data_IF_014722289495
#
_entry.id   IF_014722289495
#
_cell.length_a   1.000
_cell.length_b   1.000
_cell.length_c   1.000
_cell.angle_alpha   90.00
_cell.angle_beta   90.00
_cell.angle_gamma   90.00
#
_symmetry.space_group_name_H-M   'P 1'
#
loop_
_entity.id
_entity.type
_entity.pdbx_description
1 polymer ?
#
# COMPACT_ATOMS: atom_id res chain seq x y z
N UNK A 1 4.75 16.38 -5.65
CA UNK A 1 5.73 15.17 -4.83
C UNK A 1 5.45 14.23 -5.56
N UNK A 2 4.40 13.63 -6.09
CA UNK A 2 4.25 12.50 -6.93
C UNK A 2 5.31 12.88 -8.60
N UNK A 3 5.16 13.61 -8.78
CA UNK A 3 6.56 14.37 -10.36
C UNK A 3 7.80 13.77 -9.52
N UNK A 4 8.28 14.62 -8.34
CA UNK A 4 9.57 14.17 -7.90
C UNK A 4 10.34 12.98 -7.77
N UNK A 5 9.20 12.04 -7.07
CA UNK A 5 9.28 10.34 -6.46
C UNK A 5 9.52 9.79 -8.35
N UNK A 6 9.14 10.29 -9.52
CA UNK A 6 8.93 9.87 -10.70
C UNK A 6 10.61 10.04 -10.98
N UNK A 7 10.95 11.17 -11.11
CA UNK A 7 12.15 11.90 -11.53
C UNK A 7 13.24 11.24 -10.73
N UNK A 8 13.05 11.24 -9.59
CA UNK A 8 13.86 10.34 -8.22
C UNK A 8 14.21 8.76 -9.05
N UNK A 9 13.05 8.07 -9.27
CA UNK A 9 13.32 6.94 -9.91
C UNK A 9 13.81 6.65 -11.20
N UNK A 10 13.67 7.75 -12.03
CA UNK A 10 14.36 7.36 -13.52
C UNK A 10 15.79 7.60 -13.13
N UNK A 11 16.07 8.48 -12.38
CA UNK A 11 17.71 8.45 -11.84
C UNK A 11 18.15 7.71 -10.86
N UNK A 12 17.37 6.40 -10.82
CA UNK A 12 17.45 5.59 -9.88
C UNK A 12 17.82 5.21 -8.09
N UNK A 13 17.29 6.93 -7.74
CA UNK A 13 17.68 7.64 -6.20
C UNK A 13 17.01 7.32 -5.53
N UNK A 14 15.92 6.22 -5.80
CA UNK A 14 14.88 5.17 -4.66
C UNK A 14 15.66 3.81 -4.50
N UNK A 15 17.00 4.38 -3.76
CA UNK A 15 17.48 2.80 -3.88
C UNK A 15 17.29 2.74 -1.84
N UNK A 16 17.47 2.13 -0.73
CA UNK A 16 17.97 1.84 0.30
C UNK A 16 18.38 3.24 1.20
N UNK A 17 19.52 3.69 0.17
CA UNK A 17 19.58 5.17 1.43
C UNK A 17 18.76 5.57 1.43
N UNK A 18 18.11 6.30 0.37
CA UNK A 18 16.74 6.95 0.50
C UNK A 18 15.84 6.85 1.48
N UNK A 19 14.97 5.51 1.15
CA UNK A 19 14.77 4.23 1.84
C UNK A 19 14.62 5.23 3.48
N UNK A 20 16.27 4.63 4.44
CA UNK A 20 16.60 4.60 5.10
C UNK A 20 16.77 6.11 5.99
N UNK A 21 17.01 7.13 4.84
CA UNK A 21 16.75 8.64 5.54
C UNK A 21 15.83 9.15 5.65
N UNK A 22 14.34 8.74 4.97
CA UNK A 22 13.09 9.02 4.82
C UNK A 22 12.93 8.68 5.70
N UNK A 23 13.10 7.12 6.50
CA UNK A 23 12.72 6.15 7.59
C UNK A 23 13.28 7.40 8.82
N UNK A 24 14.52 7.62 8.48
CA UNK A 24 15.28 7.97 9.69
C UNK A 24 14.18 9.21 10.38
N UNK A 25 13.86 10.57 9.31
CA UNK A 25 13.53 11.69 9.32
C UNK A 25 11.94 11.28 9.80
N UNK A 26 11.36 10.33 9.16
CA UNK A 26 10.03 9.94 9.88
C UNK A 26 9.75 10.14 11.33
N UNK A 27 10.75 8.93 11.57
CA UNK A 27 10.83 8.47 12.95
C UNK A 27 11.09 10.05 14.26
N UNK A 28 12.29 10.94 14.09
CA UNK A 28 12.20 11.66 14.44
C UNK A 28 11.20 13.07 14.48
N UNK A 29 10.48 13.44 13.50
CA UNK A 29 9.57 13.91 13.38
C UNK A 29 8.24 13.32 14.49
N UNK A 30 7.77 12.13 14.22
CA UNK A 30 6.85 11.62 15.33
C UNK A 30 7.73 11.59 16.78
N UNK A 31 9.06 11.74 17.05
CA UNK A 31 9.47 11.61 18.45
C UNK A 31 9.22 13.50 18.47
N UNK A 32 9.50 14.37 17.58
CA UNK A 32 9.84 16.02 17.61
C UNK A 32 8.06 16.25 18.19
N UNK A 33 7.03 15.70 17.79
CA UNK A 33 5.55 16.17 18.27
C UNK A 33 4.69 16.98 17.56
N UNK A 34 5.57 17.66 17.21
CA UNK A 34 5.39 19.26 16.64
C UNK A 34 5.05 19.60 14.95
N UNK A 35 5.60 18.51 14.50
CA UNK A 35 5.65 19.05 13.02
C UNK A 35 4.66 17.45 12.32
N UNK A 36 3.14 17.51 12.46
CA UNK A 36 2.55 17.10 11.78
C UNK A 36 2.31 16.83 10.19
N UNK A 37 2.40 18.23 9.94
CA UNK A 37 2.20 18.20 8.33
C UNK A 37 3.67 17.80 7.55
N UNK A 38 4.45 17.54 8.14
CA UNK A 38 6.14 16.93 7.98
C UNK A 38 5.53 15.44 7.99
N UNK A 39 5.29 14.97 9.29
CA UNK A 39 5.14 13.62 9.19
C UNK A 39 3.77 13.08 8.17
N UNK A 40 3.11 13.87 7.59
CA UNK A 40 2.07 13.67 6.67
C UNK A 40 3.18 13.66 5.50
N UNK A 41 3.97 14.35 4.76
CA UNK A 41 4.80 14.37 3.65
C UNK A 41 5.92 13.35 3.68
N UNK A 42 6.18 12.73 4.77
CA UNK A 42 7.01 11.60 4.82
C UNK A 42 6.75 10.22 4.76
N UNK A 43 5.47 10.07 4.95
CA UNK A 43 4.41 8.81 5.12
C UNK A 43 4.12 9.10 3.40
N UNK A 44 3.56 10.48 2.69
CA UNK A 44 2.83 10.27 1.56
C UNK A 44 4.20 9.84 0.62
N UNK A 45 5.44 10.01 1.09
CA UNK A 45 7.11 9.67 -0.14
C UNK A 45 6.79 8.44 -0.04
N UNK A 46 6.75 7.46 1.49
CA UNK A 46 6.69 6.21 1.32
C UNK A 46 5.45 5.34 0.83
N UNK A 47 4.64 6.03 0.83
CA UNK A 47 3.19 5.59 0.04
C UNK A 47 3.45 5.48 -1.58
N UNK A 48 3.94 6.86 -1.93
CA UNK A 48 4.09 6.76 -3.64
C UNK A 48 5.27 5.64 -3.77
N UNK A 49 6.08 5.87 -2.73
CA UNK A 49 7.25 4.69 -3.29
C UNK A 49 6.24 3.23 -3.68
N UNK A 50 5.80 2.51 -2.31
CA UNK A 50 5.30 1.40 -2.29
C UNK A 50 4.53 1.40 -3.65
N UNK A 51 3.03 2.24 -3.73
CA UNK A 51 2.54 1.84 -4.82
C UNK A 51 3.51 1.85 -6.37
N UNK A 52 4.31 2.60 -6.22
CA UNK A 52 4.90 2.64 -7.54
C UNK A 52 5.19 2.01 -7.86
N UNK A 53 6.23 0.75 -6.76
CA UNK A 53 7.17 -0.43 -7.29
C UNK A 53 6.31 -1.24 -7.12
N UNK A 54 5.07 -1.83 -6.50
CA UNK A 54 3.95 -3.08 -5.87
C UNK A 54 3.01 -2.99 -7.53
N UNK A 55 3.20 -1.60 -8.28
CA UNK A 55 2.46 -1.22 -9.71
C UNK A 55 3.16 -1.92 -10.81
N UNK A 56 4.49 -2.47 -10.56
CA UNK A 56 5.46 -2.69 -11.75
C UNK A 56 4.78 -4.10 -12.23
N UNK A 57 4.30 -4.91 -11.25
CA UNK A 57 4.01 -6.53 -11.53
C UNK A 57 2.59 -6.26 -11.29
N UNK A 58 1.59 -6.91 -12.40
CA UNK A 58 0.39 -7.47 -12.10
C UNK A 58 0.20 -8.92 -11.84
N UNK A 59 -0.56 -9.08 -11.12
CA UNK A 59 -0.74 -10.29 -11.35
C UNK A 59 -2.38 -10.89 -11.00
N UNK A 60 -3.09 -10.06 -11.54
CA UNK A 60 -4.86 -10.40 -11.61
C UNK A 60 -4.78 -10.81 -13.22
N UNK A 61 -3.85 -11.18 -14.12
CA UNK A 61 -4.20 -12.33 -14.88
C UNK A 61 -3.46 -14.07 -14.95
N UNK A 62 -4.51 -14.53 -14.88
CA UNK A 62 -3.76 -15.90 -14.71
C UNK A 62 -4.06 -16.63 -16.06
N UNK A 63 -3.57 -17.00 -17.08
CA UNK A 63 -3.50 -17.21 -18.67
C UNK A 63 -4.55 -16.25 -18.95
N UNK A 64 -5.93 -16.42 -19.25
CA UNK A 64 -7.08 -15.62 -20.33
C UNK A 64 -8.15 -15.26 -19.26
N UNK A 65 -7.96 -15.67 -17.75
CA UNK A 65 -8.56 -15.75 -16.53
C UNK A 65 -8.24 -14.16 -15.85
N UNK A 66 -9.05 -13.25 -15.52
CA UNK A 66 -9.07 -12.37 -14.66
C UNK A 66 -9.87 -12.81 -13.35
N UNK A 67 -8.38 -12.42 -12.22
CA UNK A 67 -8.27 -12.89 -10.55
C UNK A 67 -8.87 -11.94 -10.39
N UNK A 68 -10.43 -11.45 -10.39
CA UNK A 68 -11.13 -10.43 -9.21
C UNK A 68 -10.68 -9.43 -8.49
N UNK A 69 -10.29 -10.64 -7.55
CA UNK A 69 -9.41 -9.86 -6.40
C UNK A 69 -8.55 -8.96 -6.48
N UNK A 70 -7.38 -9.98 -7.29
CA UNK A 70 -6.40 -9.71 -7.76
C UNK A 70 -5.81 -7.97 -8.50
N UNK A 71 -6.79 -8.21 -9.20
CA UNK A 71 -7.13 -7.02 -9.92
C UNK A 71 -8.04 -5.80 -9.45
N UNK A 72 -8.75 -5.91 -8.16
CA UNK A 72 -9.32 -4.91 -7.31
C UNK A 72 -7.97 -4.68 -6.49
N UNK A 73 -7.34 -5.29 -5.67
CA UNK A 73 -6.00 -5.18 -5.29
C UNK A 73 -5.18 -4.21 -6.06
N UNK A 74 -4.88 -4.91 -6.96
CA UNK A 74 -4.20 -3.55 -7.76
C UNK A 74 -4.78 -2.30 -8.16
N UNK A 75 -6.26 -2.15 -7.97
CA UNK A 75 -6.77 -0.81 -7.96
C UNK A 75 -6.46 0.06 -7.13
N UNK A 76 -6.65 -0.56 -5.51
CA UNK A 76 -5.79 -0.16 -4.29
C UNK A 76 -4.62 0.41 -4.40
N UNK A 77 -3.78 -0.39 -4.78
CA UNK A 77 -2.14 -0.58 -5.08
C UNK A 77 -1.91 0.81 -5.88
N UNK A 78 -2.92 1.24 -6.96
CA UNK A 78 -2.65 2.36 -7.89
C UNK A 78 -3.64 3.61 -6.87
N UNK A 79 -4.35 3.41 -6.34
CA UNK A 79 -5.64 4.21 -6.31
C UNK A 79 -4.39 5.58 -4.92
N UNK A 80 -5.05 6.84 -5.31
CA UNK A 80 -4.20 7.17 -3.70
C UNK A 80 -5.30 6.81 -2.97
N UNK A 81 -4.28 6.88 -1.45
CA UNK A 81 -4.64 6.52 -0.09
C UNK A 81 -6.02 6.98 0.33
N UNK A 82 -6.12 8.95 0.27
CA UNK A 82 -7.43 9.39 0.49
C UNK A 82 -8.69 9.11 -0.07
N UNK A 83 -8.48 7.74 -1.35
CA UNK A 83 -9.33 7.15 -2.02
C UNK A 83 -9.70 6.00 -1.78
N UNK A 84 -9.00 5.43 -0.76
CA UNK A 84 -9.04 3.69 -0.47
C UNK A 84 -10.80 3.44 -0.27
N UNK A 85 -11.15 4.65 0.90
CA UNK A 85 -11.94 4.28 1.31
C UNK A 85 -13.75 4.14 0.52
N UNK A 86 -13.43 4.90 -0.58
CA UNK A 86 -14.32 4.68 -1.05
C UNK A 86 -14.37 3.44 -2.02
N UNK A 87 -13.09 3.45 -2.56
CA UNK A 87 -12.73 2.17 -3.56
C UNK A 87 -12.97 0.92 -2.58
N UNK A 88 -12.61 0.64 -1.00
CA UNK A 88 -13.23 -0.21 -0.58
C UNK A 88 -14.87 -0.48 0.06
N UNK A 89 -15.79 0.42 -0.07
CA UNK A 89 -17.12 0.62 0.22
C UNK A 89 -17.28 0.10 -1.18
N UNK A 90 -16.80 0.61 -1.83
CA UNK A 90 -17.66 0.47 -3.72
C UNK A 90 -17.27 -1.19 -3.78
N UNK A 91 -16.38 -1.35 -3.58
CA UNK A 91 -15.45 -2.98 -4.13
C UNK A 91 -15.91 -4.16 -3.71
N UNK A 92 -16.00 -4.12 -2.24
CA UNK A 92 -16.42 -5.00 -1.14
C UNK A 92 -18.22 -4.80 -0.95
N UNK A 93 -18.05 -6.62 -1.05
CA UNK A 93 -19.77 -7.01 -0.78
C UNK A 93 -20.54 -6.37 0.29
N UNK A 94 -19.61 -5.56 1.64
CA UNK A 94 -20.07 -5.09 2.40
C UNK A 94 -20.91 -3.93 2.38
N UNK A 95 -20.29 -3.21 1.10
CA UNK A 95 -21.17 -2.18 0.17
C UNK A 95 -21.24 -1.82 -1.01
N UNK A 96 -21.92 -3.56 -1.38
CA UNK A 96 -22.79 -3.96 -2.14
C UNK A 96 -21.47 -4.32 -3.72
N UNK A 97 -20.38 -4.35 -3.45
CA UNK A 97 -19.71 -4.50 -4.21
C UNK A 97 -19.41 -6.15 -4.47
N UNK A 98 -18.34 -6.47 -5.33
CA UNK A 98 -18.13 -7.95 -5.70
C UNK A 98 -17.26 -8.79 -4.76
N UNK A 99 -16.32 -8.18 -4.15
CA UNK A 99 -15.16 -8.85 -3.25
C UNK A 99 -15.49 -9.11 -2.08
N UNK A 100 -15.45 -10.74 -1.53
CA UNK A 100 -15.63 -10.53 0.02
C UNK A 100 -14.30 -9.93 0.62
N UNK A 101 -14.49 -9.45 2.07
CA UNK A 101 -13.27 -9.23 2.40
C UNK A 101 -12.20 -10.34 2.55
N UNK A 102 -12.39 -11.42 2.70
CA UNK A 102 -11.27 -12.57 2.89
C UNK A 102 -11.29 -12.91 1.76
N UNK A 103 -11.46 -12.51 0.25
CA UNK A 103 -10.69 -12.66 -0.89
C UNK A 103 -10.01 -11.78 -0.97
N UNK A 104 -10.06 -9.92 -0.26
CA UNK A 104 -8.95 -9.60 -0.26
C UNK A 104 -8.16 -10.02 0.51
N UNK A 105 -7.98 -10.16 1.32
CA UNK A 105 -7.14 -10.82 3.15
C UNK A 105 -6.55 -11.67 2.13
N UNK A 106 -6.85 -12.49 1.31
CA UNK A 106 -5.97 -13.76 0.82
C UNK A 106 -4.98 -13.11 -0.12
N UNK A 107 -5.48 -12.22 -1.45
CA UNK A 107 -4.47 -12.18 -2.64
C UNK A 107 -3.52 -10.71 -1.11
N UNK A 108 -3.61 -10.19 -0.30
CA UNK A 108 -3.13 -8.98 0.05
C UNK A 108 -1.56 -9.84 0.57
N UNK A 109 -2.19 -11.24 1.47
CA UNK A 109 -1.76 -12.14 1.99
C UNK A 109 -0.65 -12.50 0.89
N UNK A 110 -0.61 -13.18 -0.07
CA UNK A 110 -0.42 -13.50 -1.51
C UNK A 110 0.81 -12.67 -1.95
N UNK A 111 0.54 -11.43 -1.98
CA UNK A 111 1.72 -10.18 -1.92
C UNK A 111 2.24 -10.12 -1.16
N UNK A 112 2.27 -9.83 -0.07
CA UNK A 112 2.96 -10.09 1.00
C UNK A 112 4.28 -10.92 1.12
N UNK A 113 3.62 -12.11 1.10
CA UNK A 113 4.58 -13.95 0.62
C UNK A 113 5.67 -12.97 -0.43
N UNK A 114 5.18 -12.82 -1.17
CA UNK A 114 5.50 -12.90 -2.80
C UNK A 114 6.89 -11.59 -2.36
N UNK A 115 6.62 -10.00 -1.61
CA UNK A 115 7.44 -9.39 -1.35
C UNK A 115 8.47 -9.93 -0.66
N UNK A 116 8.20 -10.42 0.21
CA UNK A 116 9.19 -11.24 1.01
C UNK A 116 10.20 -11.93 0.57
N UNK A 117 9.75 -12.83 -0.49
CA UNK A 117 10.45 -13.51 -1.52
C UNK A 117 11.95 -12.97 -2.56
N UNK A 118 10.82 -11.84 -2.72
CA UNK A 118 11.72 -11.11 -3.49
C UNK A 118 12.44 -9.36 -3.46
N UNK A 119 12.52 -9.45 -1.97
CA UNK A 119 13.34 -8.40 -1.29
C UNK A 119 14.30 -9.01 -0.48
N UNK A 120 15.37 -8.31 -0.45
CA UNK A 120 16.59 -8.75 0.76
C UNK A 120 15.60 -8.77 2.09
N UNK A 121 16.46 -9.25 2.38
CA UNK A 121 15.39 -9.94 4.19
C UNK A 121 15.89 -8.60 4.96
N UNK A 122 14.47 -7.89 6.08
CA UNK A 122 15.19 -7.11 6.43
C UNK A 122 15.78 -5.10 5.58
N UNK A 123 15.48 -5.53 4.88
CA UNK A 123 15.54 -4.38 4.07
C UNK A 123 14.17 -3.09 3.80
N UNK A 124 14.88 -1.89 4.15
CA UNK A 124 13.40 -0.94 3.86
C UNK A 124 12.65 -1.23 3.57
N UNK A 125 13.24 -1.62 1.82
CA UNK A 125 12.13 -1.99 0.55
C UNK A 125 11.31 -2.95 1.04
N UNK A 126 11.72 -3.79 1.85
CA UNK A 126 11.17 -5.30 2.14
C UNK A 126 9.92 -4.59 3.04
N UNK A 127 10.04 -3.76 4.00
CA UNK A 127 9.14 -3.38 5.46
C UNK A 127 7.99 -2.61 4.76
N UNK A 128 8.76 -1.24 3.81
CA UNK A 128 8.24 -0.65 3.60
C UNK A 128 6.50 -1.03 2.48
N UNK A 129 7.33 -2.01 1.38
CA UNK A 129 6.46 -2.61 0.83
C UNK A 129 5.09 -3.27 1.87
N UNK A 130 5.63 -4.21 2.87
CA UNK A 130 5.05 -4.84 3.70
C UNK A 130 3.78 -4.43 4.28
N UNK A 131 4.42 -3.04 4.90
CA UNK A 131 3.71 -2.28 5.75
C UNK A 131 2.32 -1.48 4.96
N UNK A 132 2.74 -1.36 3.42
CA UNK A 132 1.96 -0.62 2.51
C UNK A 132 0.80 -1.79 2.53
N UNK A 133 1.02 -2.71 2.65
CA UNK A 133 -0.12 -3.85 2.04
C UNK A 133 -0.90 -3.65 3.03
N UNK A 134 -0.44 -4.01 4.41
CA UNK A 134 -0.79 -4.42 5.99
C UNK A 134 -1.80 -3.18 6.01
N UNK A 135 -1.20 -1.75 5.49
CA UNK A 135 -2.56 -0.63 5.86
C UNK A 135 -3.46 -0.77 5.18
N UNK A 136 -3.58 -1.55 3.34
CA UNK A 136 -5.05 -1.94 2.86
C UNK A 136 -5.53 -2.76 3.36
N UNK A 137 -4.70 -3.42 4.14
CA UNK A 137 -5.64 -4.90 4.81
C UNK A 137 -6.47 -4.45 6.02
N UNK A 138 -5.77 -3.63 7.04
CA UNK A 138 -6.18 -2.41 7.81
C UNK A 138 -7.20 -1.48 7.77
N UNK A 139 -7.02 -0.94 6.73
CA UNK A 139 -8.46 0.47 6.50
C UNK A 139 -9.78 -0.47 5.88
N UNK A 140 -9.30 -1.85 5.46
CA UNK A 140 -10.83 -2.72 4.71
C UNK A 140 -11.22 -3.60 6.24
N UNK A 141 -10.08 -4.20 7.01
CA UNK A 141 -10.98 -4.34 8.23
C UNK A 141 -11.72 -3.17 9.49
N UNK A 142 -11.68 -1.85 9.11
CA UNK A 142 -11.95 -0.94 9.85
C UNK A 142 -13.32 -0.49 9.11
N UNK A 143 -13.29 -0.58 7.87
CA UNK A 143 -14.46 -0.18 7.09
C UNK A 143 -15.60 -1.21 7.11
N UNK A 144 -15.24 -2.64 7.64
CA UNK A 144 -15.96 -3.78 7.37
C UNK A 144 -16.41 -3.77 8.95
N UNK A 145 -15.44 -3.54 9.98
CA UNK A 145 -16.48 -3.44 11.35
C UNK A 145 -17.12 -2.26 11.83
N UNK A 146 -16.93 -1.13 11.12
CA UNK A 146 -18.20 -0.13 10.86
C UNK A 146 -19.32 -0.46 10.24
N UNK A 147 -19.21 -0.95 9.02
CA UNK A 147 -20.29 -1.18 8.02
C UNK A 147 -21.42 -2.04 8.99
N UNK A 148 -20.43 -3.21 9.24
CA UNK A 148 -21.29 -4.53 10.03
C UNK A 148 -21.70 -4.08 11.40
N UNK A 149 -21.62 -2.94 11.77
CA UNK A 149 -22.25 -2.42 13.37
C UNK A 149 -21.59 -2.55 14.44
N UNK A 150 -20.14 -3.51 14.19
CA UNK A 150 -19.01 -4.04 15.33
C UNK A 150 -18.70 -2.89 15.94
N UNK A 151 -18.32 -2.60 17.25
CA UNK A 151 -17.62 -1.35 17.80
C UNK A 151 -16.41 -1.28 17.62
#
# INVERSE_FOLDING_TARGET
MEKEIIQREQEGQLDEGFLAEVNAQLRQAKEDGDKPGFVAMLQKVLQLYASRILSKRSYAKKGDEILKAEEFLETLIKAPEEEWNKFLIDGLTVGKGEISPEELYAVVKKRIERTLIRTEGGSYQQRILTEYLKGIESRAEEIVQVLQGKP
#
